data_IF_924058475559
#
_entry.id   IF_924058475559
#
_cell.length_a   1.000
_cell.length_b   1.000
_cell.length_c   1.000
_cell.angle_alpha   90.00
_cell.angle_beta   90.00
_cell.angle_gamma   90.00
#
_symmetry.space_group_name_H-M   'P 1'
#
loop_
_entity.id
_entity.type
_entity.pdbx_description
1 polymer ?
#
# COMPACT_ATOMS: atom_id res chain seq x y z
N UNK A 1 15.92 9.87 28.25
CA UNK A 1 15.38 8.07 28.34
C UNK A 1 16.21 7.49 27.77
N UNK A 2 16.53 6.26 28.39
CA UNK A 2 17.11 5.38 27.87
C UNK A 2 16.47 4.21 26.71
N UNK A 3 16.48 4.49 25.54
CA UNK A 3 16.04 3.54 24.67
C UNK A 3 16.73 2.25 24.68
N UNK A 4 16.16 1.23 23.88
CA UNK A 4 16.50 -0.46 23.87
C UNK A 4 17.13 -0.61 22.24
N UNK A 5 18.32 -1.39 22.10
CA UNK A 5 18.91 -1.29 20.67
C UNK A 5 17.55 -1.83 20.05
N UNK A 6 17.10 -1.72 18.58
CA UNK A 6 16.23 -2.87 18.12
C UNK A 6 16.76 -3.86 17.71
N UNK A 7 17.86 -4.64 17.53
CA UNK A 7 18.17 -5.55 16.76
C UNK A 7 18.49 -6.40 18.57
N UNK A 8 19.22 -6.30 19.73
CA UNK A 8 19.81 -6.82 20.61
C UNK A 8 19.46 -6.74 21.83
N UNK A 9 18.35 -5.34 21.62
CA UNK A 9 17.41 -5.11 23.23
C UNK A 9 18.32 -4.39 23.98
N UNK A 10 19.74 -4.44 24.13
CA UNK A 10 20.82 -3.22 24.85
C UNK A 10 20.31 -2.46 25.08
N UNK A 11 20.19 -1.87 26.21
CA UNK A 11 19.85 -0.27 26.42
C UNK A 11 21.09 0.71 25.76
N UNK A 12 20.48 1.90 24.92
CA UNK A 12 21.52 2.57 24.44
C UNK A 12 20.77 4.32 24.74
N UNK A 13 21.58 5.20 24.19
CA UNK A 13 21.34 6.45 24.00
C UNK A 13 21.10 7.11 22.35
N UNK A 14 21.71 5.97 21.99
CA UNK A 14 22.34 6.44 20.54
C UNK A 14 20.73 5.83 19.40
N UNK A 15 20.94 6.89 18.63
CA UNK A 15 19.42 6.55 17.53
C UNK A 15 20.29 6.78 16.22
N UNK A 16 19.67 6.29 15.04
CA UNK A 16 19.68 6.58 13.95
C UNK A 16 19.69 7.29 13.56
N UNK A 17 20.78 8.07 12.99
CA UNK A 17 21.10 9.35 12.63
C UNK A 17 20.07 10.05 11.21
N UNK A 18 19.65 9.25 10.58
CA UNK A 18 18.55 9.46 9.60
C UNK A 18 17.63 9.58 10.14
N UNK A 19 16.98 9.02 10.97
CA UNK A 19 15.51 9.43 11.55
C UNK A 19 15.02 9.48 12.77
N UNK A 20 16.17 9.55 13.93
CA UNK A 20 16.15 9.82 15.35
C UNK A 20 15.28 8.64 15.83
N UNK A 21 14.33 7.74 14.95
CA UNK A 21 13.08 6.67 15.89
C UNK A 21 14.01 5.48 15.91
N UNK A 22 14.49 4.79 15.66
CA UNK A 22 14.95 3.53 15.81
C UNK A 22 16.22 3.42 16.86
N UNK A 23 16.60 3.02 17.79
CA UNK A 23 17.57 3.11 18.53
C UNK A 23 18.78 2.32 18.37
N UNK A 24 20.04 2.02 18.27
CA UNK A 24 21.28 0.97 18.18
C UNK A 24 22.02 1.10 19.07
N UNK A 25 22.90 0.24 19.92
CA UNK A 25 23.81 0.42 20.85
C UNK A 25 24.94 0.69 20.31
N UNK A 26 25.51 0.12 18.89
CA UNK A 26 26.33 0.13 17.90
C UNK A 26 26.16 0.10 16.58
N UNK A 27 27.04 0.51 15.78
CA UNK A 27 27.18 0.99 14.32
C UNK A 27 26.85 -0.84 13.62
N UNK A 28 27.46 -1.77 14.16
CA UNK A 28 27.38 -3.06 13.95
C UNK A 28 26.05 -3.38 14.20
N UNK A 29 25.00 -3.61 15.18
CA UNK A 29 23.42 -3.73 14.93
C UNK A 29 22.65 -2.59 14.14
N UNK A 30 23.42 -1.60 14.12
CA UNK A 30 22.54 -0.69 12.97
C UNK A 30 22.31 -1.43 11.42
N UNK A 31 24.02 -1.77 10.72
CA UNK A 31 24.47 -2.33 9.96
C UNK A 31 23.57 -3.77 9.79
N UNK A 32 23.60 -4.62 10.66
CA UNK A 32 22.56 -6.18 10.27
C UNK A 32 21.36 -5.64 10.37
N UNK A 33 20.61 -4.60 11.02
CA UNK A 33 19.22 -4.60 10.78
C UNK A 33 18.89 -3.69 9.68
N UNK A 34 20.18 -2.95 8.98
CA UNK A 34 19.62 -1.93 8.08
C UNK A 34 19.10 -2.22 6.85
N UNK A 35 19.02 -3.79 7.02
CA UNK A 35 18.44 -4.17 5.23
C UNK A 35 16.86 -4.18 5.62
N UNK A 36 16.24 -4.01 6.83
CA UNK A 36 14.72 -3.79 7.06
C UNK A 36 14.84 -2.31 7.00
N UNK A 37 15.38 -1.61 8.15
CA UNK A 37 15.09 -0.34 8.47
C UNK A 37 15.11 0.87 7.57
N UNK A 38 16.31 0.35 6.70
CA UNK A 38 16.03 1.32 5.15
C UNK A 38 14.85 2.04 4.63
N UNK A 39 14.12 1.00 4.17
CA UNK A 39 12.94 1.19 3.77
C UNK A 39 11.39 2.07 4.87
N UNK A 40 11.97 2.32 5.74
CA UNK A 40 11.60 2.84 6.85
C UNK A 40 12.19 4.25 7.28
N UNK A 41 13.23 4.62 6.86
CA UNK A 41 14.03 5.25 7.41
C UNK A 41 14.04 7.15 6.42
N UNK A 42 13.72 8.18 7.41
CA UNK A 42 13.46 9.26 7.19
C UNK A 42 14.59 9.81 6.12
N UNK A 43 15.77 9.47 6.40
CA UNK A 43 16.82 10.11 5.32
C UNK A 43 17.86 8.60 5.56
N UNK A 44 17.91 7.93 4.54
CA UNK A 44 18.75 6.59 3.98
C UNK A 44 19.46 6.90 4.18
N UNK A 45 20.15 8.20 3.52
CA UNK A 45 21.60 8.43 2.61
C UNK A 45 21.55 7.97 1.07
N UNK A 46 20.41 7.42 0.53
CA UNK A 46 20.89 6.84 -0.82
C UNK A 46 19.05 6.18 -1.28
N UNK A 47 18.87 6.42 -2.24
CA UNK A 47 17.55 6.42 -3.25
C UNK A 47 17.48 4.55 -2.21
N UNK A 48 15.97 4.37 -2.31
CA UNK A 48 15.43 2.99 -1.95
C UNK A 48 14.85 2.74 -3.00
N UNK A 49 15.51 1.39 -3.59
CA UNK A 49 15.14 0.56 -4.57
C UNK A 49 14.76 -0.92 -4.75
N UNK A 50 14.03 -1.53 -5.59
CA UNK A 50 13.47 -2.30 -5.85
C UNK A 50 14.41 -3.57 -5.08
N UNK A 51 15.77 -3.78 -5.62
CA UNK A 51 16.65 -4.36 -4.52
C UNK A 51 16.49 -4.35 -3.19
N UNK A 52 16.42 -3.44 -2.41
CA UNK A 52 16.35 -2.93 -1.37
C UNK A 52 14.70 -4.09 -0.55
N UNK A 53 13.52 -3.79 -1.03
CA UNK A 53 12.19 -4.35 -0.78
C UNK A 53 12.64 -6.16 -1.30
N UNK A 54 13.37 -6.26 -2.39
CA UNK A 54 13.63 -8.13 -2.34
C UNK A 54 14.29 -8.44 -1.32
N UNK A 55 15.31 -7.60 -0.62
CA UNK A 55 16.54 -7.85 0.31
C UNK A 55 15.95 -7.96 1.57
N UNK A 56 14.99 -7.03 1.37
CA UNK A 56 13.79 -7.14 2.85
C UNK A 56 13.26 -8.37 2.83
N UNK A 57 12.13 -8.93 2.30
CA UNK A 57 11.37 -10.21 2.06
C UNK A 57 12.86 -11.27 1.83
N UNK A 58 13.65 -11.62 1.47
CA UNK A 58 14.39 -12.60 1.44
C UNK A 58 15.18 -12.45 3.00
N UNK A 59 15.52 -11.33 4.03
CA UNK A 59 16.19 -11.48 5.14
C UNK A 59 15.16 -12.14 6.35
N UNK A 60 13.60 -11.43 6.13
CA UNK A 60 12.62 -11.67 6.41
C UNK A 60 12.37 -13.49 6.84
N UNK A 61 12.56 -13.97 8.37
CA UNK A 61 12.19 -14.66 8.92
C UNK A 61 10.82 -15.65 8.62
N UNK A 62 10.15 -14.59 8.74
CA UNK A 62 8.29 -15.14 8.13
C UNK A 62 8.35 -15.39 6.40
N UNK A 63 9.39 -15.12 5.93
CA UNK A 63 8.99 -15.11 4.18
C UNK A 63 9.41 -16.33 4.13
N UNK A 64 10.35 -17.37 4.76
CA UNK A 64 10.18 -18.65 4.55
C UNK A 64 9.68 -19.19 4.76
N UNK A 65 8.32 -18.95 5.49
CA UNK A 65 7.35 -20.11 5.53
C UNK A 65 6.64 -20.29 4.80
N UNK A 66 6.17 -21.63 4.18
CA UNK A 66 5.15 -21.75 2.75
C UNK A 66 4.10 -21.54 2.86
N UNK A 67 3.68 -21.40 4.15
CA UNK A 67 2.48 -21.29 4.76
C UNK A 67 1.82 -19.47 4.88
N UNK A 68 2.84 -18.84 4.52
CA UNK A 68 2.56 -17.07 4.56
C UNK A 68 2.73 -16.96 3.48
N UNK A 69 1.72 -15.79 2.97
CA UNK A 69 1.80 -15.00 2.00
C UNK A 69 2.81 -13.74 1.94
N UNK A 70 3.69 -14.00 1.49
CA UNK A 70 4.74 -12.76 1.91
C UNK A 70 4.22 -11.69 0.82
N UNK A 71 4.15 -10.63 0.98
CA UNK A 71 3.49 -9.53 0.50
C UNK A 71 4.60 -8.61 0.05
N UNK A 72 5.26 -8.98 -1.36
CA UNK A 72 6.30 -8.40 -2.47
C UNK A 72 5.47 -7.22 -2.67
N UNK A 73 6.70 -5.87 -2.99
CA UNK A 73 6.13 -5.10 -3.59
C UNK A 73 6.23 -5.49 -4.94
N UNK A 74 5.04 -5.10 -5.25
CA UNK A 74 4.87 -5.25 -7.04
C UNK A 74 5.97 -4.68 -7.85
N UNK A 75 6.58 -3.71 -8.05
CA UNK A 75 7.64 -3.40 -8.45
C UNK A 75 8.73 -4.29 -8.56
N UNK A 76 8.87 -4.69 -7.24
CA UNK A 76 9.82 -5.50 -6.88
C UNK A 76 9.75 -6.79 -7.18
N UNK A 77 8.88 -7.42 -7.36
CA UNK A 77 8.00 -8.63 -8.28
C UNK A 77 8.57 -8.56 -9.68
N UNK A 78 8.10 -7.44 -10.46
CA UNK A 78 8.21 -7.33 -11.85
C UNK A 78 9.94 -7.04 -12.00
N UNK A 79 10.78 -6.15 -11.53
CA UNK A 79 12.24 -5.62 -11.78
C UNK A 79 13.05 -7.19 -11.66
N UNK A 80 12.32 -8.27 -10.69
CA UNK A 80 13.47 -9.26 -9.78
C UNK A 80 12.93 -10.48 -11.12
N UNK A 81 12.08 -10.70 -11.99
CA UNK A 81 11.87 -11.72 -12.92
C UNK A 81 10.40 -12.30 -12.19
N UNK A 82 10.02 -12.15 -11.24
CA UNK A 82 8.91 -13.14 -10.07
C UNK A 82 7.21 -13.12 -11.15
N UNK A 83 7.32 -12.17 -11.93
CA UNK A 83 5.92 -12.30 -12.19
C UNK A 83 5.97 -12.83 -13.52
N UNK A 84 7.43 -13.36 -14.40
CA UNK A 84 7.10 -13.86 -15.68
C UNK A 84 7.43 -15.21 -15.57
N UNK A 85 7.57 -15.91 -13.75
CA UNK A 85 7.83 -17.43 -13.28
C UNK A 85 6.14 -17.64 -13.59
N UNK A 86 6.19 -18.35 -14.15
CA UNK A 86 4.63 -18.73 -14.31
C UNK A 86 4.05 -20.09 -13.17
N UNK A 87 5.31 -20.61 -12.58
CA UNK A 87 4.51 -21.60 -11.75
C UNK A 87 5.17 -21.19 -10.56
N UNK A 88 4.53 -21.82 -9.16
CA UNK A 88 5.27 -21.68 -7.70
C UNK A 88 6.61 -22.57 -7.46
N UNK A 89 6.78 -22.86 -8.10
CA UNK A 89 8.53 -24.00 -7.98
C UNK A 89 9.63 -22.84 -8.48
N UNK A 90 9.16 -21.80 -9.75
CA UNK A 90 10.05 -21.60 -10.54
C UNK A 90 10.03 -20.21 -9.51
N UNK A 91 8.95 -19.62 -9.09
CA UNK A 91 9.13 -18.43 -8.19
C UNK A 91 9.74 -18.55 -6.66
N UNK A 92 9.55 -20.04 -5.96
CA UNK A 92 10.77 -20.24 -4.82
C UNK A 92 12.03 -20.80 -5.39
N UNK A 93 12.45 -21.19 -6.90
CA UNK A 93 13.73 -21.05 -7.19
C UNK A 93 14.44 -19.97 -7.55
N UNK A 94 13.29 -19.31 -8.04
CA UNK A 94 14.29 -17.58 -7.74
C UNK A 94 14.27 -16.99 -6.84
N UNK A 95 13.48 -17.20 -5.83
CA UNK A 95 13.70 -16.74 -4.24
C UNK A 95 14.98 -17.48 -3.79
N UNK A 96 15.59 -18.60 -3.89
CA UNK A 96 16.56 -19.25 -3.34
C UNK A 96 17.54 -18.69 -4.01
N UNK A 97 17.73 -18.28 -5.93
CA UNK A 97 18.87 -17.85 -6.14
C UNK A 97 19.19 -16.50 -5.80
N UNK A 98 18.50 -15.42 -5.14
CA UNK A 98 18.61 -14.25 -4.96
C UNK A 98 18.80 -14.53 -3.33
N UNK A 99 18.43 -15.46 -2.75
CA UNK A 99 18.79 -15.63 -1.68
C UNK A 99 20.08 -16.11 -1.02
N UNK A 100 20.48 -16.91 -1.74
CA UNK A 100 22.24 -17.15 -1.81
C UNK A 100 23.15 -15.87 -2.71
N UNK A 101 22.53 -14.88 -3.40
CA UNK A 101 23.24 -14.18 -3.88
C UNK A 101 23.33 -12.68 -2.41
N UNK A 102 22.47 -12.47 -1.93
CA UNK A 102 22.39 -12.04 -0.40
C UNK A 102 22.99 -12.39 0.42
N UNK A 103 22.32 -13.73 0.82
CA UNK A 103 23.16 -14.46 2.22
C UNK A 103 24.16 -14.83 2.19
N UNK A 104 24.66 -15.84 0.73
CA UNK A 104 25.88 -16.66 0.67
C UNK A 104 26.80 -16.03 0.48
N UNK A 105 26.59 -15.24 -0.92
CA UNK A 105 27.71 -13.94 -1.67
C UNK A 105 27.97 -12.83 -0.96
N UNK A 106 27.23 -12.41 -0.20
CA UNK A 106 27.25 -11.19 0.22
C UNK A 106 26.79 -9.74 -0.33
N UNK A 107 26.52 -9.96 -1.59
CA UNK A 107 26.22 -8.83 -2.75
C UNK A 107 24.99 -8.10 -1.82
N UNK A 108 25.71 -6.62 -1.90
CA UNK A 108 24.67 -5.90 -1.34
C UNK A 108 23.67 -5.39 -2.12
N UNK A 109 22.36 -5.34 -1.92
CA UNK A 109 20.89 -4.74 -2.59
C UNK A 109 21.39 -3.71 -3.49
N UNK A 110 21.98 -2.58 -3.32
CA UNK A 110 22.46 -1.35 -3.83
C UNK A 110 23.13 -1.96 -5.36
N UNK A 111 24.21 -2.79 -5.27
CA UNK A 111 25.22 -3.65 -6.11
C UNK A 111 24.05 -4.63 -7.36
N UNK A 112 22.96 -5.51 -6.69
CA UNK A 112 22.90 -6.07 -7.25
C UNK A 112 20.97 -4.71 -8.30
N UNK A 113 21.23 -4.14 -7.56
CA UNK A 113 20.52 -2.64 -8.52
C UNK A 113 20.92 -2.39 -9.87
N UNK A 114 22.30 -2.21 -9.45
CA UNK A 114 23.31 -1.58 -10.48
C UNK A 114 23.45 -2.04 -11.40
N UNK A 115 23.55 -3.82 -11.05
CA UNK A 115 23.78 -4.85 -12.14
C UNK A 115 22.29 -5.22 -13.08
N UNK A 116 21.03 -4.72 -12.56
CA UNK A 116 20.45 -4.91 -13.31
C UNK A 116 19.88 -3.76 -13.84
N UNK A 117 20.02 -2.75 -13.70
CA UNK A 117 19.99 -1.81 -14.36
C UNK A 117 20.80 -1.72 -15.51
N UNK A 118 22.21 -2.26 -15.49
CA UNK A 118 23.11 -2.20 -16.61
C UNK A 118 23.26 -3.31 -17.49
N UNK A 119 22.06 -4.07 -17.49
CA UNK A 119 21.36 -5.44 -18.07
C UNK A 119 22.60 -6.36 -17.84
N UNK A 120 23.57 -6.29 -16.96
CA UNK A 120 24.19 -7.74 -16.61
C UNK A 120 23.97 -8.66 -15.42
N UNK A 121 22.51 -8.37 -14.92
CA UNK A 121 22.58 -9.09 -13.46
C UNK A 121 22.52 -10.50 -13.70
N UNK A 122 22.12 -11.53 -15.02
CA UNK A 122 22.33 -12.52 -15.12
C UNK A 122 23.83 -13.05 -15.36
N UNK A 123 24.70 -12.75 -15.79
CA UNK A 123 26.13 -12.50 -16.41
C UNK A 123 26.69 -12.61 -14.72
N UNK A 124 26.39 -11.76 -14.32
CA UNK A 124 27.42 -11.14 -12.58
C UNK A 124 26.21 -12.36 -11.44
N UNK A 125 25.81 -12.54 -11.37
CA UNK A 125 24.72 -14.06 -10.88
C UNK A 125 26.06 -15.13 -11.02
N UNK A 126 25.66 -15.40 -12.34
CA UNK A 126 26.78 -16.45 -12.64
C UNK A 126 28.45 -16.57 -12.18
N UNK A 127 28.91 -15.20 -12.37
CA UNK A 127 29.95 -15.34 -12.13
C UNK A 127 30.44 -15.51 -10.51
N UNK A 128 28.73 -14.92 -9.69
CA UNK A 128 28.96 -14.93 -8.36
C UNK A 128 28.79 -16.32 -7.84
N UNK A 129 28.47 -17.46 -8.54
CA UNK A 129 28.11 -18.67 -8.19
C UNK A 129 29.64 -19.51 -8.27
N UNK A 130 30.63 -19.01 -9.42
CA UNK A 130 31.69 -19.80 -10.28
C UNK A 130 32.82 -18.84 -8.95
N UNK A 131 32.17 -17.55 -8.73
CA UNK A 131 33.90 -17.54 -7.50
C UNK A 131 33.54 -17.90 -6.28
N UNK A 132 32.50 -18.02 -5.94
CA UNK A 132 31.88 -19.28 -4.69
C UNK A 132 32.91 -20.66 -4.73
N UNK A 133 33.15 -20.93 -5.96
CA UNK A 133 33.21 -22.45 -5.80
C UNK A 133 32.09 -23.24 -6.00
N UNK A 134 30.97 -23.01 -5.86
CA UNK A 134 29.56 -23.92 -6.59
C UNK A 134 29.58 -24.24 -7.80
N UNK A 135 29.81 -25.12 -8.42
CA UNK A 135 29.07 -25.93 -9.68
C UNK A 135 28.12 -26.40 -9.42
N UNK A 136 27.69 -26.26 -11.10
CA UNK A 136 26.08 -27.20 -12.00
C UNK A 136 25.74 -28.26 -10.80
N UNK A 137 26.20 -28.83 -10.09
CA UNK A 137 25.30 -30.25 -8.86
C UNK A 137 24.94 -29.35 -8.07
N UNK A 138 25.18 -28.00 -7.66
CA UNK A 138 24.32 -27.34 -6.88
C UNK A 138 22.65 -26.82 -7.69
N UNK A 139 21.50 -27.31 -7.10
CA UNK A 139 20.68 -27.18 -7.70
C UNK A 139 20.21 -25.98 -8.06
N UNK A 140 20.00 -24.75 -7.03
CA UNK A 140 20.03 -23.52 -7.64
C UNK A 140 20.83 -23.10 -9.14
N UNK A 141 22.11 -23.19 -9.15
CA UNK A 141 22.60 -23.04 -9.54
C UNK A 141 22.47 -23.47 -11.76
N UNK A 142 22.09 -24.67 -11.35
CA UNK A 142 21.70 -26.19 -12.38
C UNK A 142 20.50 -24.84 -13.05
N UNK A 143 19.52 -24.71 -11.62
CA UNK A 143 18.25 -23.76 -12.63
C UNK A 143 18.41 -22.11 -12.67
N UNK A 144 19.74 -21.56 -12.57
CA UNK A 144 19.86 -20.08 -12.65
C UNK A 144 20.25 -20.32 -14.66
N UNK A 145 21.08 -21.91 -14.88
CA UNK A 145 21.55 -22.27 -15.66
C UNK A 145 20.43 -21.77 -16.94
N UNK A 146 19.36 -22.59 -16.35
CA UNK A 146 18.40 -23.20 -17.27
C UNK A 146 17.23 -22.00 -17.63
N UNK A 147 17.26 -21.15 -16.65
CA UNK A 147 16.43 -20.02 -17.15
C UNK A 147 16.95 -18.57 -17.36
N UNK A 148 17.60 -18.21 -18.09
CA UNK A 148 18.25 -16.79 -18.35
C UNK A 148 17.13 -16.08 -18.06
N UNK A 149 15.84 -16.33 -19.32
CA UNK A 149 14.96 -15.71 -19.59
C UNK A 149 14.15 -14.58 -18.61
N UNK A 150 14.13 -15.43 -17.05
CA UNK A 150 13.54 -14.59 -16.00
C UNK A 150 14.66 -13.35 -15.65
N UNK A 151 15.91 -13.06 -16.09
CA UNK A 151 16.76 -12.23 -15.45
C UNK A 151 16.66 -10.97 -16.79
N UNK A 152 16.27 -11.24 -17.04
CA UNK A 152 16.07 -10.37 -18.92
C UNK A 152 14.99 -9.36 -18.82
N UNK A 153 14.55 -8.59 -17.89
CA UNK A 153 13.35 -7.42 -17.77
C UNK A 153 13.49 -6.85 -18.60
N UNK A 154 12.93 -5.63 -19.79
CA UNK A 154 13.34 -5.38 -20.22
C UNK A 154 12.27 -3.88 -20.53
N UNK A 155 11.06 -4.39 -20.05
CA UNK A 155 9.90 -3.46 -20.08
C UNK A 155 9.86 -2.90 -18.16
N UNK A 156 9.12 -1.38 -18.44
CA UNK A 156 9.19 -0.81 -16.74
C UNK A 156 7.34 -1.73 -16.39
N UNK A 157 7.63 -1.49 -15.00
CA UNK A 157 6.62 -1.94 -13.88
C UNK A 157 5.24 -1.27 -14.67
N UNK A 158 5.70 0.27 -14.88
CA UNK A 158 4.79 1.29 -15.46
C UNK A 158 3.79 0.45 -16.79
N UNK A 159 5.17 0.10 -17.76
CA UNK A 159 4.51 0.03 -19.08
C UNK A 159 3.57 -1.26 -18.83
N UNK A 160 4.08 -2.75 -18.04
CA UNK A 160 3.09 -3.28 -18.14
C UNK A 160 1.92 -3.26 -16.89
N UNK A 161 2.60 -2.39 -16.19
CA UNK A 161 0.72 -1.78 -15.68
C UNK A 161 -0.60 -1.49 -16.59
N UNK A 162 0.32 -0.62 -17.71
CA UNK A 162 -0.55 0.14 -18.24
C UNK A 162 -1.27 -0.91 -19.83
N UNK A 163 -0.67 -1.83 -19.96
CA UNK A 163 -0.69 -2.92 -20.73
C UNK A 163 -2.31 -4.00 -19.93
N UNK A 164 -1.40 -4.69 -18.94
CA UNK A 164 -2.15 -4.89 -17.92
C UNK A 164 -3.78 -4.09 -17.87
N UNK A 165 -3.77 -3.03 -17.24
CA UNK A 165 -5.02 -2.41 -17.03
C UNK A 165 -5.67 -2.35 -18.81
N UNK A 166 -5.25 -1.87 -19.86
CA UNK A 166 -5.73 -1.66 -21.40
C UNK A 166 -6.35 -3.24 -21.10
N UNK A 167 -6.09 -4.59 -21.09
CA UNK A 167 -6.69 -5.68 -21.44
C UNK A 167 -7.95 -5.63 -20.57
N UNK A 168 -7.53 -5.01 -19.09
CA UNK A 168 -8.79 -5.47 -18.35
C UNK A 168 -9.93 -4.38 -18.35
N UNK A 169 -9.46 -3.36 -19.26
CA UNK A 169 -10.40 -2.52 -19.61
C UNK A 169 -11.16 -3.47 -20.92
N UNK A 170 -10.97 -3.92 -21.81
CA UNK A 170 -11.73 -4.71 -22.72
C UNK A 170 -12.28 -5.91 -22.47
N UNK A 171 -11.79 -6.17 -20.91
CA UNK A 171 -12.55 -7.27 -20.71
C UNK A 171 -13.73 -6.65 -19.93
N UNK A 172 -13.90 -5.99 -19.41
CA UNK A 172 -14.82 -5.28 -18.53
C UNK A 172 -15.95 -4.47 -19.29
N UNK A 173 -15.12 -3.85 -20.66
CA UNK A 173 -16.21 -3.35 -21.67
C UNK A 173 -17.11 -4.71 -22.17
N UNK A 174 -16.60 -5.48 -22.65
CA UNK A 174 -16.88 -6.94 -23.08
C UNK A 174 -18.18 -7.30 -22.31
N UNK A 175 -17.69 -7.53 -20.71
CA UNK A 175 -18.82 -8.08 -19.78
C UNK A 175 -19.93 -6.69 -19.50
N UNK A 176 -19.71 -5.82 -19.90
CA UNK A 176 -20.83 -4.16 -19.88
C UNK A 176 -21.66 -3.98 -21.32
N UNK A 177 -21.10 -5.16 -22.33
CA UNK A 177 -21.84 -5.02 -23.18
C UNK A 177 -21.40 -4.04 -24.36
N UNK A 178 -20.35 -3.06 -24.05
CA UNK A 178 -19.91 -2.44 -25.15
C UNK A 178 -18.67 -2.97 -26.14
N UNK A 179 -19.22 -2.46 -27.39
CA UNK A 179 -18.08 -2.86 -28.55
C UNK A 179 -16.81 -2.37 -28.05
N UNK A 180 -15.65 -2.88 -28.47
CA UNK A 180 -14.36 -2.21 -28.25
C UNK A 180 -13.86 -1.68 -29.85
N UNK A 181 -14.88 -0.31 -30.28
CA UNK A 181 -14.87 0.44 -31.19
C UNK A 181 -15.24 1.33 -31.12
N UNK A 182 -14.87 2.38 -32.13
CA UNK A 182 -14.99 3.55 -32.02
C UNK A 182 -15.98 4.39 -31.52
N UNK A 183 -17.41 3.69 -31.53
CA UNK A 183 -18.15 4.05 -31.11
C UNK A 183 -18.39 3.79 -29.41
N UNK A 184 -17.79 2.74 -28.59
CA UNK A 184 -17.35 2.33 -27.35
C UNK A 184 -16.17 3.28 -26.84
N UNK A 185 -16.24 3.59 -27.64
CA UNK A 185 -14.94 4.70 -26.39
C UNK A 185 -15.34 5.97 -26.97
N UNK A 186 -16.20 6.65 -27.86
CA UNK A 186 -16.81 7.69 -27.52
C UNK A 186 -18.57 7.39 -26.52
N UNK A 187 -18.84 6.44 -26.10
CA UNK A 187 -19.75 6.22 -24.99
C UNK A 187 -18.97 6.28 -23.46
N UNK A 188 -17.78 6.10 -23.56
CA UNK A 188 -16.92 6.08 -22.59
C UNK A 188 -16.58 7.26 -22.05
N UNK A 189 -16.19 8.37 -23.38
CA UNK A 189 -15.62 9.50 -23.12
C UNK A 189 -16.73 10.70 -22.97
N UNK A 190 -18.35 10.20 -23.03
CA UNK A 190 -19.30 10.75 -22.75
C UNK A 190 -19.90 10.70 -20.93
N UNK A 191 -19.01 10.11 -20.17
CA UNK A 191 -19.83 9.03 -19.14
C UNK A 191 -19.25 10.03 -17.87
N UNK A 192 -20.52 10.62 -17.37
CA UNK A 192 -20.21 11.39 -16.32
C UNK A 192 -19.29 10.37 -14.99
N UNK A 193 -19.01 11.15 -13.73
CA UNK A 193 -17.70 10.80 -13.08
C UNK A 193 -18.57 9.45 -12.21
N UNK A 194 -19.60 9.50 -11.75
CA UNK A 194 -20.26 8.35 -11.48
C UNK A 194 -19.91 6.58 -12.43
N UNK A 195 -20.26 6.93 -13.37
CA UNK A 195 -20.08 6.06 -14.32
C UNK A 195 -18.67 5.37 -14.83
N UNK A 196 -17.92 6.86 -14.74
CA UNK A 196 -16.22 6.78 -14.76
C UNK A 196 -15.41 5.89 -13.66
N UNK A 197 -15.85 6.45 -12.45
CA UNK A 197 -15.76 5.63 -10.94
C UNK A 197 -15.82 3.78 -10.40
N UNK A 198 -17.64 3.51 -11.41
CA UNK A 198 -18.24 2.25 -10.88
C UNK A 198 -17.03 1.32 -12.12
N UNK A 199 -16.65 2.12 -13.59
CA UNK A 199 -15.91 1.45 -14.62
C UNK A 199 -14.73 1.02 -14.48
N UNK A 200 -13.93 1.70 -13.36
CA UNK A 200 -12.47 1.73 -13.10
C UNK A 200 -12.26 1.10 -11.83
N UNK A 201 -13.43 0.94 -11.22
CA UNK A 201 -13.65 -0.30 -10.40
C UNK A 201 -13.82 -1.31 -10.43
N UNK A 202 -14.65 -1.72 -11.80
CA UNK A 202 -15.14 -2.89 -12.32
C UNK A 202 -13.68 -3.74 -12.96
N UNK A 203 -12.68 -2.54 -13.24
CA UNK A 203 -11.32 -2.85 -13.40
C UNK A 203 -10.61 -3.87 -12.18
N UNK A 204 -10.64 -2.58 -11.63
CA UNK A 204 -9.95 -3.09 -10.08
C UNK A 204 -10.63 -4.56 -9.49
N UNK A 205 -11.68 -5.18 -9.45
CA UNK A 205 -12.42 -6.35 -9.29
C UNK A 205 -11.92 -7.30 -10.38
N UNK A 206 -12.05 -7.12 -11.56
CA UNK A 206 -11.53 -7.99 -12.52
C UNK A 206 -9.65 -8.48 -12.52
N UNK A 207 -9.12 -7.57 -12.12
CA UNK A 207 -7.92 -7.41 -11.40
C UNK A 207 -7.91 -8.24 -10.50
N UNK A 208 -8.46 -9.22 -9.66
CA UNK A 208 -8.53 -9.68 -8.63
C UNK A 208 -9.09 -9.21 -7.12
N UNK A 209 -9.63 -7.98 -7.56
CA UNK A 209 -9.64 -6.94 -6.04
C UNK A 209 -8.23 -6.76 -5.64
N UNK A 210 -7.10 -6.81 -6.49
CA UNK A 210 -6.01 -5.83 -5.88
C UNK A 210 -6.56 -4.53 -6.15
N UNK A 211 -6.23 -4.14 -4.51
CA UNK A 211 -6.95 -2.88 -4.58
C UNK A 211 -5.80 -1.92 -4.44
N UNK A 212 -5.99 -0.68 -5.22
CA UNK A 212 -4.89 -0.16 -6.14
C UNK A 212 -4.48 0.64 -4.77
N UNK A 213 -3.11 0.54 -4.36
CA UNK A 213 -3.05 1.26 -3.44
C UNK A 213 -2.41 2.83 -4.33
N UNK A 214 -2.44 2.83 -5.30
CA UNK A 214 -2.36 3.68 -6.32
C UNK A 214 -3.45 4.72 -6.22
N UNK A 215 -5.08 3.96 -6.34
CA UNK A 215 -6.08 4.66 -6.12
C UNK A 215 -6.91 4.68 -5.04
N UNK A 216 -6.34 5.69 -4.16
CA UNK A 216 -7.00 6.65 -3.01
C UNK A 216 -8.73 6.11 -3.06
N UNK A 217 -8.86 7.61 -4.14
CA UNK A 217 -10.51 7.55 -4.42
C UNK A 217 -11.47 6.33 -4.36
N UNK A 218 -10.82 5.62 -5.29
CA UNK A 218 -12.04 4.53 -5.27
C UNK A 218 -12.10 2.99 -4.14
N UNK A 219 -10.88 3.35 -3.24
CA UNK A 219 -10.70 2.29 -2.20
C UNK A 219 -11.44 3.10 -1.13
N UNK A 220 -11.62 4.35 -1.31
CA UNK A 220 -12.62 5.16 -0.10
C UNK A 220 -14.10 5.24 -0.69
N UNK A 221 -14.39 5.19 -2.06
CA UNK A 221 -15.82 5.51 -2.17
C UNK A 221 -16.02 3.85 -2.44
N UNK A 222 -15.74 2.70 -2.64
CA UNK A 222 -16.56 1.84 -1.90
C UNK A 222 -16.17 0.78 -1.26
N UNK A 223 -16.01 2.11 -0.17
CA UNK A 223 -15.92 1.18 1.43
C UNK A 223 -14.26 0.07 1.44
N UNK A 224 -13.90 0.09 0.75
CA UNK A 224 -12.59 -1.00 1.11
C UNK A 224 -11.59 -0.50 2.01
N UNK A 225 -11.83 0.86 2.39
CA UNK A 225 -10.76 1.62 3.28
C UNK A 225 -11.16 1.06 4.96
N UNK A 226 -12.28 0.77 4.98
CA UNK A 226 -12.92 -0.06 6.06
C UNK A 226 -11.64 -1.06 6.78
N UNK A 227 -11.89 -2.04 5.73
CA UNK A 227 -11.10 -3.74 5.65
C UNK A 227 -9.05 -3.68 6.27
N UNK A 228 -8.81 -3.77 7.22
CA UNK A 228 -7.13 -3.99 7.72
C UNK A 228 -7.37 -5.17 8.25
N UNK A 229 -8.08 -6.42 8.50
CA UNK A 229 -8.05 -7.61 8.48
C UNK A 229 -7.79 -8.92 7.41
N UNK A 230 -7.09 -9.60 7.23
CA UNK A 230 -7.47 -10.61 5.92
C UNK A 230 -8.43 -11.53 5.97
N UNK A 231 -9.56 -11.50 6.70
CA UNK A 231 -10.36 -12.00 6.69
C UNK A 231 -11.59 -11.22 5.82
N UNK A 232 -11.61 -9.92 6.45
CA UNK A 232 -12.50 -8.95 5.86
C UNK A 232 -11.95 -8.55 4.18
N UNK A 233 -10.74 -8.90 3.83
CA UNK A 233 -9.90 -8.69 2.71
C UNK A 233 -10.58 -10.04 1.62
N UNK A 234 -10.90 -11.38 2.52
CA UNK A 234 -10.95 -12.21 1.31
C UNK A 234 -12.77 -11.71 1.25
N UNK A 235 -13.11 -11.76 2.56
CA UNK A 235 -14.68 -11.17 2.12
C UNK A 235 -15.29 -10.38 0.61
N UNK A 236 -14.53 -8.93 1.25
CA UNK A 236 -14.55 -8.34 -0.34
C UNK A 236 -14.30 -8.79 -1.50
N UNK A 237 -12.91 -9.63 -1.25
CA UNK A 237 -12.62 -10.60 -2.89
C UNK A 237 -13.81 -11.28 -3.44
N UNK A 238 -14.77 -11.67 -2.66
CA UNK A 238 -15.81 -12.57 -2.64
C UNK A 238 -17.04 -11.79 -3.53
N UNK A 239 -17.41 -10.86 -2.37
CA UNK A 239 -18.37 -9.84 -2.30
C UNK A 239 -18.68 -8.93 -3.84
N UNK A 240 -17.86 -8.25 -4.30
CA UNK A 240 -17.88 -7.43 -5.25
C UNK A 240 -18.20 -7.83 -6.43
N UNK A 241 -17.08 -9.52 -6.63
CA UNK A 241 -17.08 -10.30 -7.97
C UNK A 241 -18.54 -10.93 -8.00
N UNK A 242 -19.28 -11.06 -7.02
CA UNK A 242 -20.42 -11.54 -7.33
C UNK A 242 -21.71 -10.47 -7.25
N UNK A 243 -21.56 -9.46 -6.86
CA UNK A 243 -22.16 -8.68 -6.89
C UNK A 243 -22.32 -7.52 -8.65
N UNK A 244 -21.41 -7.64 -8.92
CA UNK A 244 -20.76 -7.22 -9.96
C UNK A 244 -21.35 -8.70 -11.34
N UNK A 245 -21.55 -9.92 -10.88
CA UNK A 245 -22.25 -10.95 -11.46
C UNK A 245 -23.35 -11.38 -11.81
N UNK A 246 -24.17 -10.68 -10.73
CA UNK A 246 -25.66 -10.77 -10.57
C UNK A 246 -26.46 -8.85 -10.47
N UNK A 247 -25.66 -7.93 -10.88
CA UNK A 247 -26.66 -6.66 -11.18
C UNK A 247 -26.04 -6.24 -13.11
N UNK A 248 -26.44 -5.55 -13.43
CA UNK A 248 -26.13 -4.77 -14.68
C UNK A 248 -25.22 -4.05 -14.63
N UNK A 249 -24.31 -3.38 -15.21
CA UNK A 249 -23.81 -2.36 -14.74
C UNK A 249 -24.19 -0.81 -14.09
N UNK A 250 -25.76 -0.36 -15.26
CA UNK A 250 -26.44 0.58 -14.78
C UNK A 250 -27.17 0.55 -13.24
N UNK A 251 -27.47 -1.09 -13.13
CA UNK A 251 -28.00 -1.34 -11.87
C UNK A 251 -26.82 -0.27 -10.53
N UNK A 252 -25.40 -1.14 -11.16
CA UNK A 252 -24.58 -0.88 -10.27
C UNK A 252 -24.18 0.63 -10.25
N UNK A 253 -23.98 1.28 -11.00
CA UNK A 253 -24.24 3.00 -10.85
C UNK A 253 -25.16 3.42 -10.78
N UNK A 254 -25.87 3.19 -10.77
CA UNK A 254 -27.70 3.66 -10.03
C UNK A 254 -27.41 3.73 -8.78
N UNK A 255 -27.23 2.19 -8.28
CA UNK A 255 -27.09 2.13 -6.82
C UNK A 255 -25.71 2.91 -6.21
N UNK A 256 -24.41 3.21 -6.58
CA UNK A 256 -23.64 4.40 -6.53
C UNK A 256 -23.80 5.20 -6.40
N UNK A 257 -23.97 5.75 -6.86
CA UNK A 257 -24.75 7.25 -7.15
C UNK A 257 -25.82 7.53 -6.03
N UNK A 258 -26.96 6.76 -5.94
CA UNK A 258 -27.75 6.84 -4.86
C UNK A 258 -27.40 6.91 -3.57
N UNK A 259 -26.07 6.35 -3.38
CA UNK A 259 -25.74 5.70 -2.01
C UNK A 259 -26.81 4.46 -1.45
N UNK A 260 -27.05 3.50 -2.34
CA UNK A 260 -27.49 2.87 -2.01
C UNK A 260 -27.35 0.96 -2.53
N UNK A 261 -25.76 0.85 -2.45
CA UNK A 261 -25.11 -0.14 -2.73
C UNK A 261 -25.65 -1.39 -1.97
N UNK A 262 -25.52 -0.92 -0.34
CA UNK A 262 -25.97 -1.75 0.30
C UNK A 262 -27.22 -2.63 0.30
N UNK A 263 -27.88 -1.68 -0.32
CA UNK A 263 -29.61 -2.07 -0.70
C UNK A 263 -29.84 -3.60 -1.88
N UNK A 264 -28.47 -2.68 -2.62
CA UNK A 264 -28.49 -3.49 -4.24
C UNK A 264 -27.88 -5.10 -3.85
N UNK A 265 -26.53 -5.08 -3.09
CA UNK A 265 -26.27 -6.27 -2.53
C UNK A 265 -27.38 -7.25 -1.55
N UNK A 266 -28.16 -6.97 -0.69
CA UNK A 266 -29.15 -7.65 -0.35
C UNK A 266 -29.91 -7.80 -1.22
N UNK A 267 -30.54 -7.50 -2.23
CA UNK A 267 -31.80 -7.67 -3.28
C UNK A 267 -30.67 -8.87 -4.40
N UNK A 268 -29.90 -8.75 -4.43
CA UNK A 268 -28.99 -9.66 -4.94
C UNK A 268 -28.59 -10.78 -4.08
N UNK A 269 -29.32 -10.97 -2.93
CA UNK A 269 -28.69 -12.08 -2.47
C UNK A 269 -27.50 -12.01 -1.30
N UNK A 270 -27.13 -11.17 -1.43
CA UNK A 270 -25.34 -11.32 -0.95
C UNK A 270 -25.55 -10.47 0.95
N UNK A 271 -27.04 -10.16 1.38
CA UNK A 271 -26.81 -9.80 2.65
C UNK A 271 -25.86 -10.57 3.68
N UNK A 272 -26.02 -11.59 3.75
CA UNK A 272 -25.18 -12.74 4.92
C UNK A 272 -23.80 -12.56 4.21
N UNK A 273 -22.99 -12.47 3.17
CA UNK A 273 -21.71 -12.01 3.11
C UNK A 273 -21.12 -10.53 3.21
N UNK A 274 -22.02 -9.57 3.11
CA UNK A 274 -22.27 -8.34 3.83
C UNK A 274 -21.73 -7.81 5.08
N UNK A 275 -22.93 -8.71 5.93
CA UNK A 275 -23.01 -8.49 7.21
C UNK A 275 -21.96 -9.47 7.67
N UNK A 276 -21.53 -9.91 7.14
CA UNK A 276 -19.64 -10.51 7.45
C UNK A 276 -18.76 -9.30 7.76
N UNK A 277 -18.89 -8.11 7.12
CA UNK A 277 -18.18 -6.91 7.33
C UNK A 277 -17.77 -6.12 8.01
N UNK A 278 -17.23 -5.27 8.43
CA UNK A 278 -16.93 -4.62 9.50
C UNK A 278 -18.11 -3.29 9.36
N UNK A 279 -18.74 -3.02 10.64
CA UNK A 279 -19.89 -1.98 10.78
C UNK A 279 -19.37 -0.72 9.66
N UNK A 280 -17.95 -0.37 10.12
CA UNK A 280 -18.06 0.98 9.01
C UNK A 280 -18.18 0.74 7.58
N UNK A 281 -17.89 -0.18 6.74
CA UNK A 281 -17.98 -0.49 5.72
C UNK A 281 -19.43 0.02 5.39
N UNK A 282 -20.20 -0.58 6.17
CA UNK A 282 -21.93 -0.11 5.58
C UNK A 282 -22.33 1.68 5.87
N UNK A 283 -21.83 2.09 7.20
CA UNK A 283 -21.56 3.63 6.81
C UNK A 283 -20.85 4.12 6.42
N UNK A 284 -19.28 3.47 5.83
CA UNK A 284 -19.18 4.38 3.99
C UNK A 284 -19.78 4.44 2.68
N UNK A 285 -20.48 3.20 3.06
CA UNK A 285 -21.16 3.18 1.77
C UNK A 285 -22.36 3.25 1.79
N UNK A 286 -23.26 3.92 2.94
CA UNK A 286 -24.15 4.69 3.31
C UNK A 286 -24.10 6.03 3.00
N UNK A 287 -23.13 6.62 2.62
CA UNK A 287 -22.66 7.87 2.48
C UNK A 287 -22.51 8.20 0.76
N UNK A 288 -23.13 9.43 0.41
CA UNK A 288 -22.59 9.65 -0.97
C UNK A 288 -21.12 9.54 -0.74
N UNK A 289 -20.80 9.46 -2.43
CA UNK A 289 -19.50 8.88 -2.86
C UNK A 289 -19.22 10.29 -2.95
N UNK A 290 -19.41 11.68 -2.87
CA UNK A 290 -18.79 12.54 -2.93
C UNK A 290 -18.49 13.26 -1.45
N UNK A 291 -19.25 12.97 -0.42
CA UNK A 291 -19.10 12.92 0.99
C UNK A 291 -18.09 11.70 2.10
N UNK A 292 -17.20 11.78 1.53
CA UNK A 292 -16.43 10.74 2.31
C UNK A 292 -16.10 11.77 3.63
N UNK A 293 -15.90 11.35 4.56
CA UNK A 293 -15.35 12.03 5.70
C UNK A 293 -13.73 11.93 5.28
N UNK A 294 -12.68 13.22 5.92
CA UNK A 294 -11.35 13.40 5.82
C UNK A 294 -10.66 12.05 6.42
N UNK A 295 -10.99 11.88 7.64
CA UNK A 295 -10.46 10.46 8.17
C UNK A 295 -10.30 9.39 7.54
N UNK A 296 -10.72 9.21 6.50
CA UNK A 296 -10.56 7.87 5.92
C UNK A 296 -9.42 8.17 4.73
N UNK A 297 -9.49 9.67 4.48
CA UNK A 297 -8.48 9.91 3.26
C UNK A 297 -6.49 9.73 4.12
N UNK A 298 -7.40 10.35 5.62
CA UNK A 298 -5.95 10.16 6.70
C UNK A 298 -5.34 9.04 6.79
N UNK A 299 -6.38 7.58 7.01
CA UNK A 299 -6.14 5.91 7.36
C UNK A 299 -5.40 5.81 5.72
N UNK A 300 -6.17 6.46 4.77
CA UNK A 300 -5.84 5.70 3.67
C UNK A 300 -4.07 5.90 3.26
N UNK A 301 -3.84 7.60 3.81
CA UNK A 301 -2.65 8.24 3.28
C UNK A 301 -1.68 7.20 4.43
N UNK A 302 -2.33 6.96 5.34
CA UNK A 302 -0.92 6.12 6.31
C UNK A 302 -0.42 4.89 6.14
N UNK A 303 -1.87 4.02 5.66
CA UNK A 303 -1.92 2.91 5.22
C UNK A 303 -1.08 2.58 4.06
N UNK A 304 -1.29 3.41 2.78
CA UNK A 304 -0.74 3.43 1.64
C UNK A 304 -0.69 4.83 0.40
N UNK A 305 0.84 5.10 1.30
CA UNK A 305 0.80 6.55 0.54
C UNK A 305 0.97 6.67 -0.50
N UNK A 306 0.04 7.00 -1.54
CA UNK A 306 -0.15 7.71 -2.67
C UNK A 306 0.44 8.45 -3.33
N UNK A 307 1.14 8.48 -4.32
CA UNK A 307 1.38 10.00 -5.19
C UNK A 307 0.61 10.86 -5.26
N UNK A 308 -0.06 10.38 -5.66
CA UNK A 308 -1.42 11.30 -6.29
C UNK A 308 -2.74 11.27 -5.48
N UNK A 309 -2.18 11.32 -3.93
CA UNK A 309 -3.16 11.52 -3.15
C UNK A 309 -3.55 13.02 -2.77
N UNK A 310 -4.85 13.67 -3.05
CA UNK A 310 -4.81 15.07 -2.06
C UNK A 310 -4.78 15.05 -1.06
N UNK A 311 -3.06 16.01 -0.79
CA UNK A 311 -2.99 16.13 0.60
C UNK A 311 -3.46 17.87 1.54
N UNK A 312 -4.64 17.77 0.48
CA UNK A 312 -5.10 19.06 1.19
C UNK A 312 -6.37 18.77 2.42
N UNK A 313 -6.52 17.52 2.15
CA UNK A 313 -7.35 17.33 3.66
C UNK A 313 -6.76 16.31 4.43
N UNK A 314 -5.26 16.53 4.88
CA UNK A 314 -4.52 16.24 5.79
C UNK A 314 -4.17 17.43 7.26
N UNK A 315 -4.59 18.67 6.28
CA UNK A 315 -4.39 20.02 6.86
C UNK A 315 -5.43 19.87 8.49
N UNK A 316 -6.63 19.24 8.51
CA UNK A 316 -7.34 19.25 9.27
C UNK A 316 -6.70 18.07 10.47
N UNK A 317 -5.92 17.56 10.24
CA UNK A 317 -4.95 16.75 10.97
C UNK A 317 -3.61 16.66 11.31
N UNK A 318 -2.98 18.46 11.54
CA UNK A 318 -2.09 19.14 11.59
C UNK A 318 -0.91 18.71 10.65
N UNK A 319 -1.45 18.29 9.69
CA UNK A 319 0.35 18.20 8.77
C UNK A 319 0.67 19.74 8.10
N UNK A 320 -0.27 20.80 8.05
CA UNK A 320 -0.04 21.69 8.00
C UNK A 320 1.04 22.74 8.67
N UNK A 321 0.73 22.22 9.67
CA UNK A 321 1.67 22.77 11.17
C UNK A 321 2.70 21.98 11.22
N UNK A 322 3.45 20.82 10.83
CA UNK A 322 4.41 20.75 10.59
C UNK A 322 5.66 21.42 9.67
N UNK A 323 6.81 21.51 10.36
CA UNK A 323 7.72 22.28 9.19
C UNK A 323 8.60 21.73 8.47
N UNK A 324 8.73 21.00 8.53
CA UNK A 324 9.80 20.03 7.42
C UNK A 324 8.90 18.63 6.87
N UNK A 325 9.43 17.66 6.44
CA UNK A 325 9.26 16.45 6.00
C UNK A 325 9.55 15.34 6.95
N UNK A 326 10.45 15.67 7.54
CA UNK A 326 10.76 14.53 8.90
C UNK A 326 9.80 14.83 9.90
N UNK A 327 9.04 15.83 10.29
CA UNK A 327 7.65 16.14 10.73
C UNK A 327 6.98 15.88 10.59
N UNK A 328 6.53 15.71 9.41
CA UNK A 328 5.44 15.10 8.52
C UNK A 328 5.14 13.25 8.36
N UNK A 329 6.58 13.10 8.20
CA UNK A 329 6.71 11.74 8.02
C UNK A 329 6.62 10.88 9.79
N UNK A 330 7.13 11.99 11.33
CA UNK A 330 6.94 11.57 12.43
C UNK A 330 5.46 11.79 12.82
N UNK A 331 4.26 12.70 11.93
CA UNK A 331 3.10 13.02 12.06
C UNK A 331 2.28 11.58 11.43
N UNK A 332 2.85 11.33 10.54
CA UNK A 332 2.23 10.41 9.58
C UNK A 332 2.36 8.79 10.57
N UNK A 333 3.15 8.56 11.36
CA UNK A 333 3.84 7.49 11.73
C UNK A 333 2.92 7.20 13.18
N UNK A 334 3.00 8.62 13.44
CA UNK A 334 1.56 8.27 14.87
C UNK A 334 0.14 8.17 14.23
N UNK A 335 -0.01 8.56 13.59
CA UNK A 335 -1.80 8.15 13.24
C UNK A 335 -1.50 6.55 12.62
N UNK A 336 -0.64 6.20 12.15
CA UNK A 336 -0.38 5.24 11.41
C UNK A 336 -0.49 4.01 13.17
N UNK A 337 -0.08 4.37 14.05
CA UNK A 337 -0.29 3.88 15.04
C UNK A 337 -1.29 3.88 16.14
N UNK A 338 -1.82 5.15 15.72
CA UNK A 338 -3.39 5.39 16.20
C UNK A 338 -4.53 4.22 15.72
N UNK A 339 -4.53 4.10 14.35
CA UNK A 339 -5.67 3.27 13.69
C UNK A 339 -4.88 1.51 14.34
N UNK A 340 -3.42 1.50 13.73
CA UNK A 340 -3.17 -0.20 13.96
C UNK A 340 -2.59 -0.35 15.26
N UNK A 341 -1.90 0.55 16.32
CA UNK A 341 -1.64 -0.30 17.69
C UNK A 341 -2.90 0.13 18.47
N UNK A 342 -3.22 1.25 18.62
CA UNK A 342 -4.35 2.13 19.18
C UNK A 342 -5.86 1.66 19.29
N UNK A 343 -5.96 1.17 17.95
CA UNK A 343 -7.32 0.64 17.43
C UNK A 343 -8.31 1.73 17.52
N UNK A 344 -8.20 3.24 17.12
CA UNK A 344 -8.56 4.88 17.53
C UNK A 344 -9.89 4.40 16.45
N UNK A 345 -11.18 4.06 16.86
CA UNK A 345 -12.18 4.36 15.50
C UNK A 345 -11.85 5.24 14.36
N UNK A 346 -12.05 5.20 12.92
CA UNK A 346 -11.31 6.65 12.48
C UNK A 346 -12.91 7.50 12.69
N UNK A 347 -13.81 7.42 12.41
CA UNK A 347 -14.86 8.18 13.19
C UNK A 347 -14.99 9.09 14.09
N UNK A 348 -14.26 8.59 15.20
CA UNK A 348 -14.41 8.94 16.59
C UNK A 348 -12.81 10.15 16.36
N UNK A 349 -11.87 9.86 15.55
CA UNK A 349 -10.66 10.53 14.70
C UNK A 349 -11.15 11.90 14.38
N UNK A 350 -12.16 11.64 13.40
CA UNK A 350 -12.77 12.68 12.63
C UNK A 350 -13.32 13.16 13.78
N UNK A 351 -14.39 13.44 14.46
CA UNK A 351 -14.94 13.88 15.51
C UNK A 351 -13.98 14.75 16.60
N UNK A 352 -12.88 14.16 16.69
CA UNK A 352 -11.69 14.74 17.52
C UNK A 352 -10.88 16.09 16.90
N UNK A 353 -11.02 15.98 15.44
CA UNK A 353 -10.32 16.55 14.35
C UNK A 353 -11.78 18.08 14.19
N UNK A 354 -12.75 17.42 14.01
CA UNK A 354 -13.49 18.47 13.85
C UNK A 354 -13.94 19.39 15.25
N UNK A 355 -13.79 18.65 16.64
CA UNK A 355 -13.61 19.51 17.80
C UNK A 355 -12.52 20.27 18.15
N UNK A 356 -11.39 20.00 17.11
CA UNK A 356 -9.72 20.56 17.83
C UNK A 356 -9.40 19.60 19.25
N UNK A 357 -10.18 18.36 19.55
CA UNK A 357 -9.34 18.12 20.18
C UNK A 357 -8.76 16.53 20.22
N UNK A 358 -7.88 16.52 19.27
CA UNK A 358 -7.09 15.29 18.73
C UNK A 358 -6.12 15.22 19.77
N UNK A 359 -5.54 16.11 20.48
CA UNK A 359 -4.05 15.66 20.80
C UNK A 359 -4.65 15.17 22.41
N UNK A 360 -6.03 15.88 22.92
CA UNK A 360 -6.51 15.13 24.19
C UNK A 360 -7.24 13.89 23.48
N UNK A 361 -7.63 13.49 22.93
CA UNK A 361 -8.15 12.16 22.45
C UNK A 361 -6.76 11.28 22.84
N UNK A 362 -5.67 11.82 22.28
CA UNK A 362 -4.64 10.54 21.99
C UNK A 362 -4.19 10.65 23.16
N UNK A 363 -4.14 11.75 24.21
CA UNK A 363 -3.38 11.62 25.44
C UNK A 363 -4.30 10.82 26.14
N UNK A 364 -5.48 11.25 26.23
CA UNK A 364 -6.75 10.08 27.12
C UNK A 364 -6.43 8.43 26.47
N UNK A 365 -5.63 8.29 25.90
CA UNK A 365 -5.34 6.79 25.23
C UNK A 365 -4.74 6.14 26.41
N UNK A 366 -4.96 4.70 27.06
CA UNK A 366 -3.82 4.15 27.60
C UNK A 366 -2.97 3.52 27.53
N UNK A 367 -3.34 3.03 26.32
CA UNK A 367 -2.18 2.46 25.27
C UNK A 367 -0.74 3.91 24.74
N UNK A 368 -1.20 5.00 24.61
CA UNK A 368 -0.62 5.83 24.25
C UNK A 368 0.81 6.25 25.10
N UNK A 369 2.06 5.42 25.26
CA UNK A 369 3.19 5.41 25.95
C UNK A 369 3.78 7.00 25.34
N UNK A 370 3.86 8.35 25.72
CA UNK A 370 4.17 9.57 24.94
C UNK A 370 5.38 10.18 25.87
N UNK A 371 6.45 10.12 25.54
CA UNK A 371 7.34 11.19 26.20
C UNK A 371 7.07 12.09 26.20
N UNK A 372 7.89 13.49 26.99
CA UNK A 372 7.66 14.55 27.08
C UNK A 372 7.95 15.74 25.74
N UNK A 373 8.98 15.25 24.89
CA UNK A 373 9.37 15.61 23.53
C UNK A 373 8.02 14.91 22.58
N UNK A 374 7.47 13.96 22.74
CA UNK A 374 6.70 13.56 21.75
C UNK A 374 5.35 14.76 22.00
N UNK A 375 4.63 14.60 23.47
CA UNK A 375 3.55 15.34 24.24
C UNK A 375 3.79 16.76 23.44
N UNK A 376 5.07 17.43 23.62
CA UNK A 376 5.37 18.52 22.99
C UNK A 376 5.14 18.22 21.33
N UNK A 377 5.63 17.57 21.00
CA UNK A 377 5.18 18.03 18.81
C UNK A 377 3.69 17.73 18.81
N UNK A 378 3.21 16.40 19.27
CA UNK A 378 2.12 16.59 18.96
C UNK A 378 1.42 18.00 19.40
N UNK A 379 1.17 18.32 20.67
CA UNK A 379 0.16 19.19 21.48
C UNK A 379 0.45 20.55 20.13
N UNK A 380 2.11 21.01 19.78
CA UNK A 380 1.87 21.87 19.19
C UNK A 380 1.08 21.68 17.46
N UNK A 381 1.37 20.12 17.16
CA UNK A 381 1.19 20.00 15.38
C UNK A 381 -0.27 19.40 15.14
N UNK A 382 -0.47 19.24 16.36
CA UNK A 382 -2.08 19.17 16.42
C UNK A 382 -3.39 20.33 16.65
N UNK A 383 -2.56 21.43 16.65
CA UNK A 383 -3.45 22.58 17.04
C UNK A 383 -3.65 23.06 15.62
N UNK A 384 -5.30 22.35 15.12
CA UNK A 384 -5.71 22.91 13.77
C UNK A 384 -6.91 23.64 13.81
N UNK A 385 -6.92 24.66 14.69
CA UNK A 385 -8.32 25.58 14.20
C UNK A 385 -9.28 24.93 13.47
N UNK A 386 -9.66 23.96 13.27
CA UNK A 386 -10.70 23.61 12.71
C UNK A 386 -11.82 23.71 13.17
N UNK A 387 -12.39 24.18 14.24
CA UNK A 387 -13.67 24.83 14.75
C UNK A 387 -14.07 26.56 14.01
N UNK A 388 -12.75 27.20 14.00
CA UNK A 388 -12.85 28.82 14.11
C UNK A 388 -12.94 28.64 12.37
N UNK A 389 -12.00 27.63 11.59
CA UNK A 389 -12.55 28.03 10.12
C UNK A 389 -12.89 27.32 9.60
N UNK A 390 -13.93 25.88 9.86
CA UNK A 390 -14.64 25.36 9.34
C UNK A 390 -16.34 24.87 10.00
N UNK A 391 -16.50 25.42 11.21
CA UNK A 391 -17.59 25.75 12.17
C UNK A 391 -17.71 24.49 12.35
N UNK A 392 -16.72 23.56 12.40
CA UNK A 392 -16.49 21.89 12.88
C UNK A 392 -17.26 20.65 12.09
N UNK A 393 -17.38 21.12 10.79
CA UNK A 393 -17.38 20.44 9.40
C UNK A 393 -16.60 20.41 9.04
N UNK A 394 -15.38 19.44 8.70
CA UNK A 394 -14.03 19.33 7.88
C UNK A 394 -14.61 18.76 6.29
N UNK A 395 -13.84 19.62 5.50
CA UNK A 395 -14.27 19.70 3.78
C UNK A 395 -14.10 18.03 4.53
N UNK A 396 -14.60 17.54 3.14
CA UNK A 396 -14.88 16.25 2.62
C UNK A 396 -13.87 15.88 1.52
N UNK A 397 -13.24 14.59 1.33
CA UNK A 397 -12.24 14.15 0.39
C UNK A 397 -13.02 14.53 -1.25
N UNK A 398 -12.16 15.21 -1.76
CA UNK A 398 -12.07 15.33 -2.88
C UNK A 398 -10.74 14.63 -3.68
N UNK A 399 -10.89 13.71 -4.86
CA UNK A 399 -10.17 13.05 -5.80
C UNK A 399 -9.68 14.03 -6.87
N UNK A 400 -8.07 14.54 -6.75
CA UNK A 400 -7.74 15.08 -7.61
C UNK A 400 -7.58 14.65 -8.89
N UNK A 401 -8.42 13.53 -9.18
CA UNK A 401 -8.20 12.69 -10.24
C UNK A 401 -9.54 12.88 -11.41
N UNK A 402 -10.43 13.94 -10.80
CA UNK A 402 -11.94 14.41 -11.29
C UNK A 402 -11.22 15.51 -12.29
N UNK A 403 -10.90 14.42 -13.73
CA UNK A 403 -10.53 15.15 -15.27
C UNK A 403 -9.64 15.39 -15.70
N UNK A 404 -8.40 15.37 -15.60
CA UNK A 404 -7.12 15.65 -15.88
C UNK A 404 -6.26 14.54 -16.89
N UNK A 405 -6.43 14.66 -17.98
CA UNK A 405 -5.86 13.44 -19.26
C UNK A 405 -6.18 12.95 -19.99
N UNK A 406 -7.35 13.66 -20.72
CA UNK A 406 -7.44 12.97 -22.21
C UNK A 406 -6.07 12.68 -23.13
#
# INVERSE_FOLDING_TARGET
>A
MTRHCELCKAPTKKTCVGCSRVAYCSKKCQSEHWIFHILECDTPGREITTADHLAAVIYDPQSQNPTTSVHFHDPAMHDWGFFKASTNEDKRALLRVYADLFRRFGVKPSTAHKWRVQGCLYTRIIDAYKQAGITTSNANFSWLGQHPEYFKIRTTYASLQSGRKFDLAQLVCAHIGLQSDDEGGERVANWSDHHYDCFTFYIVVFNGNNLPAESPGLWLRFGCCTVNDDRWRLLLKELYPLLIRKCTFEEFVDAYSTSSLITLMDKKGLKKLRSGMPPEFEVVLSQSPSRIPAVWALKSFVTYPAESFDRSVLVHFGFANCTDSTESNRLKHYYAKVFDEWKVPPLMLQRAAEQDIIFDLITALRAAKLSKSERRFLQRVLTTQNQAKYGGKLPVFKDATSKESA
#
